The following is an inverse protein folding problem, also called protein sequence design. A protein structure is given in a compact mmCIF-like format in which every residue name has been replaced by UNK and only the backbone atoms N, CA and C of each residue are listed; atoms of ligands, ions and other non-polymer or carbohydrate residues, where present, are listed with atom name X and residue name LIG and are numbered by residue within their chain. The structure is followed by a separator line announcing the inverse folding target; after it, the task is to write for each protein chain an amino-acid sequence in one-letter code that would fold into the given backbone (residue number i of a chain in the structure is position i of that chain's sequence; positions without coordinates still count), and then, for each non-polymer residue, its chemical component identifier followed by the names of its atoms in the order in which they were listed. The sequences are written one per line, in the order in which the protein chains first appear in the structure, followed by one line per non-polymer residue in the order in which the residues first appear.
data_IF_215711499321
#
_entry.id   IF_215711499321
#
_cell.length_a   1.000
_cell.length_b   1.000
_cell.length_c   1.000
_cell.angle_alpha   90.00
_cell.angle_beta   90.00
_cell.angle_gamma   90.00
#
_symmetry.space_group_name_H-M   'P 1'
#
loop_
_entity.id
_entity.type
_entity.pdbx_description
1 polymer ?
#
# COMPACT_ATOMS: atom_id res chain seq x y z
N UNK A 1 205.94 -11.12 -13.95
CA UNK A 1 205.60 -10.48 -15.36
C UNK A 1 205.06 -11.21 -16.49
N UNK A 2 204.26 -10.97 -16.92
CA UNK A 2 203.59 -12.49 -17.43
C UNK A 2 203.12 -12.05 -18.84
N UNK A 3 203.33 -12.16 -20.19
CA UNK A 3 203.04 -12.26 -21.34
C UNK A 3 202.12 -13.26 -21.70
N UNK A 4 200.66 -12.59 -22.46
CA UNK A 4 199.17 -13.11 -23.04
C UNK A 4 199.45 -13.42 -24.83
N UNK A 5 199.31 -14.41 -25.33
CA UNK A 5 199.54 -14.82 -26.47
C UNK A 5 198.04 -14.86 -27.02
N UNK A 6 197.79 -14.83 -28.52
CA UNK A 6 196.57 -15.18 -28.80
C UNK A 6 196.22 -15.33 -30.19
N UNK A 7 195.08 -15.93 -30.58
CA UNK A 7 194.94 -16.22 -31.67
C UNK A 7 193.35 -15.96 -32.05
N UNK A 8 192.93 -14.82 -32.43
CA UNK A 8 190.99 -14.74 -32.54
C UNK A 8 190.86 -15.00 -33.77
N UNK A 9 189.64 -15.90 -33.81
CA UNK A 9 188.64 -16.26 -35.01
C UNK A 9 187.14 -15.80 -35.13
N UNK A 10 186.29 -15.95 -36.00
CA UNK A 10 184.82 -15.85 -36.03
C UNK A 10 184.59 -17.38 -36.15
N UNK A 11 182.79 -17.32 -36.29
CA UNK A 11 182.16 -18.79 -35.80
C UNK A 11 182.43 -19.26 -37.44
N UNK A 12 182.89 -18.35 -38.52
CA UNK A 12 182.86 -18.96 -39.70
C UNK A 12 184.27 -19.58 -40.38
N UNK A 13 185.40 -18.87 -39.57
CA UNK A 13 186.82 -18.92 -39.23
C UNK A 13 187.22 -18.26 -39.92
N UNK A 14 187.42 -16.94 -39.78
CA UNK A 14 187.90 -15.89 -40.63
C UNK A 14 188.60 -15.31 -39.26
N UNK A 15 189.45 -14.70 -39.40
CA UNK A 15 190.49 -13.77 -38.80
C UNK A 15 190.63 -12.55 -38.67
N UNK A 16 189.93 -11.93 -37.30
CA UNK A 16 189.93 -11.18 -36.46
C UNK A 16 190.96 -9.95 -37.36
N UNK A 17 191.11 -9.09 -38.27
CA UNK A 17 192.28 -8.45 -38.43
C UNK A 17 192.05 -7.34 -39.24
N UNK A 18 190.36 -7.00 -39.39
CA UNK A 18 189.69 -5.53 -40.12
C UNK A 18 189.87 -4.25 -39.53
N UNK A 19 190.60 -3.44 -40.64
CA UNK A 19 191.45 -2.02 -40.39
C UNK A 19 190.46 -1.33 -39.35
N UNK A 20 191.63 -0.85 -38.00
CA UNK A 20 190.69 -0.26 -36.66
C UNK A 20 190.37 -1.36 -35.38
N UNK A 21 190.23 -2.95 -35.76
CA UNK A 21 190.35 -3.76 -34.64
C UNK A 21 191.64 -3.85 -33.94
N UNK A 22 191.63 -3.82 -32.59
CA UNK A 22 192.16 -4.20 -31.25
C UNK A 22 191.59 -4.92 -30.55
N UNK A 23 192.84 -5.52 -29.16
CA UNK A 23 192.75 -5.70 -28.14
C UNK A 23 192.79 -4.65 -27.38
N UNK A 24 191.81 -4.40 -26.20
CA UNK A 24 192.13 -3.62 -25.32
C UNK A 24 192.85 -4.20 -23.58
N UNK A 25 193.30 -4.07 -23.28
CA UNK A 25 193.57 -4.18 -21.60
C UNK A 25 193.74 -3.69 -20.95
N UNK A 26 192.91 -4.04 -19.82
CA UNK A 26 192.81 -2.70 -19.02
C UNK A 26 192.66 -3.37 -17.43
N UNK A 27 193.92 -2.92 -16.32
CA UNK A 27 193.36 -3.24 -14.77
C UNK A 27 191.92 -2.59 -14.51
N UNK A 28 191.69 -4.48 -13.69
CA UNK A 28 190.19 -3.65 -13.15
C UNK A 28 189.95 -2.63 -11.85
N UNK A 29 191.49 -2.71 -11.20
CA UNK A 29 191.48 -2.10 -9.92
C UNK A 29 192.65 -1.28 -9.85
N UNK A 30 192.65 -0.34 -9.16
CA UNK A 30 194.21 0.46 -9.17
C UNK A 30 194.79 -0.42 -7.94
N UNK A 31 196.53 -0.73 -7.96
CA UNK A 31 196.56 -1.77 -7.24
C UNK A 31 198.14 -1.55 -7.06
N UNK A 32 199.04 -1.80 -6.17
CA UNK A 32 200.12 -1.48 -6.57
C UNK A 32 201.12 -2.34 -7.53
N UNK A 33 201.74 -2.15 -7.79
CA UNK A 33 202.47 -3.38 -8.80
C UNK A 33 203.81 -3.91 -8.14
N UNK A 34 203.44 -5.23 -8.96
CA UNK A 34 204.32 -6.33 -7.93
C UNK A 34 205.99 -6.21 -8.22
N UNK A 35 206.05 -5.78 -9.30
CA UNK A 35 207.59 -5.83 -9.44
C UNK A 35 207.80 -4.06 -10.30
N UNK A 36 208.83 -3.32 -9.24
CA UNK A 36 208.95 -2.14 -9.57
C UNK A 36 207.88 -0.73 -9.36
N UNK A 37 208.40 -0.39 -7.61
CA UNK A 37 207.81 0.61 -6.83
C UNK A 37 206.63 1.51 -7.73
N UNK A 38 205.01 1.42 -8.12
CA UNK A 38 204.34 2.17 -8.48
C UNK A 38 203.03 1.35 -8.03
N UNK A 39 202.02 2.00 -8.57
CA UNK A 39 200.74 1.55 -8.58
C UNK A 39 200.01 1.40 -9.87
N UNK A 40 200.00 0.37 -10.43
CA UNK A 40 199.03 0.16 -11.18
C UNK A 40 197.68 0.56 -11.55
N UNK A 41 197.73 1.53 -12.87
CA UNK A 41 196.18 2.40 -12.69
C UNK A 41 195.44 1.51 -13.70
N UNK A 42 194.29 1.77 -13.82
CA UNK A 42 192.89 1.58 -14.52
C UNK A 42 193.73 2.00 -15.98
N UNK A 43 194.39 2.03 -16.61
CA UNK A 43 194.89 2.45 -17.85
C UNK A 43 194.92 1.23 -19.01
N UNK A 44 193.90 1.56 -19.82
CA UNK A 44 193.96 1.28 -21.36
C UNK A 44 195.14 0.94 -22.59
N UNK A 45 195.56 -0.64 -22.21
CA UNK A 45 196.78 -1.00 -23.19
C UNK A 45 195.93 -1.19 -24.69
N UNK A 46 196.10 -0.68 -25.67
CA UNK A 46 195.56 -0.46 -27.13
C UNK A 46 196.41 -2.16 -27.79
N UNK A 47 196.34 -3.17 -28.33
CA UNK A 47 197.60 -3.83 -29.21
C UNK A 47 196.17 -4.00 -30.47
N UNK A 48 196.71 -3.70 -31.51
CA UNK A 48 196.50 -3.51 -32.93
C UNK A 48 196.56 -4.56 -33.46
N UNK A 49 194.85 -5.29 -34.24
CA UNK A 49 195.53 -6.18 -34.58
C UNK A 49 195.40 -6.89 -36.64
N UNK A 50 195.66 -5.53 -37.20
CA UNK A 50 195.60 -5.00 -38.27
C UNK A 50 196.90 -5.76 -38.74
N UNK A 51 197.26 -6.49 -39.71
CA UNK A 51 198.11 -7.26 -40.94
C UNK A 51 198.53 -8.43 -39.43
N UNK A 52 198.33 -8.42 -38.39
CA UNK A 52 198.66 -9.34 -37.43
C UNK A 52 198.34 -10.75 -37.74
N UNK A 53 197.54 -11.43 -38.99
CA UNK A 53 197.06 -12.99 -38.67
C UNK A 53 196.06 -13.15 -37.54
N UNK A 54 195.54 -12.23 -37.18
CA UNK A 54 194.45 -12.24 -36.19
C UNK A 54 195.74 -12.47 -34.78
N UNK A 55 196.58 -12.91 -34.33
CA UNK A 55 197.06 -13.05 -33.51
C UNK A 55 197.74 -11.78 -32.90
N UNK A 56 198.00 -12.24 -31.81
CA UNK A 56 198.44 -11.01 -31.16
C UNK A 56 199.54 -11.67 -29.78
N UNK A 57 200.11 -10.78 -29.23
CA UNK A 57 201.00 -10.54 -28.02
C UNK A 57 201.59 -10.04 -27.30
N UNK A 58 200.96 -9.94 -26.03
CA UNK A 58 201.26 -8.70 -25.11
C UNK A 58 202.68 -8.09 -24.81
N UNK A 59 202.88 -6.60 -24.24
CA UNK A 59 203.93 -6.41 -23.51
C UNK A 59 203.72 -7.15 -22.52
N UNK A 60 204.95 -7.32 -21.40
CA UNK A 60 204.91 -7.98 -20.11
C UNK A 60 204.07 -7.37 -19.03
N UNK A 61 203.12 -8.12 -18.69
CA UNK A 61 202.13 -7.75 -18.18
C UNK A 61 202.02 -7.60 -16.27
N UNK A 62 201.50 -6.79 -15.32
CA UNK A 62 201.57 -7.26 -14.10
C UNK A 62 200.47 -8.20 -13.23
N UNK A 63 200.75 -9.12 -12.81
CA UNK A 63 199.88 -10.46 -12.85
C UNK A 63 198.75 -9.75 -11.80
N UNK A 64 197.44 -10.14 -11.89
CA UNK A 64 196.45 -10.05 -11.11
C UNK A 64 195.16 -9.45 -12.34
N UNK A 65 193.88 -9.23 -11.58
CA UNK A 65 192.44 -8.67 -12.53
C UNK A 65 192.61 -7.96 -13.29
N UNK A 66 192.84 -8.03 -15.00
CA UNK A 66 192.31 -7.49 -15.90
C UNK A 66 191.33 -7.75 -16.43
N UNK A 67 190.66 -6.84 -17.19
CA UNK A 67 189.54 -6.70 -18.35
C UNK A 67 190.45 -7.29 -19.64
N UNK A 68 190.02 -8.07 -20.50
CA UNK A 68 190.46 -7.68 -21.91
C UNK A 68 189.23 -7.56 -22.54
N UNK A 69 188.91 -6.71 -23.32
CA UNK A 69 188.04 -6.64 -24.31
C UNK A 69 188.03 -6.31 -26.19
N UNK A 70 187.93 -6.58 -26.22
CA UNK A 70 188.16 -6.50 -27.94
C UNK A 70 187.28 -5.36 -28.57
N UNK A 71 188.29 -4.45 -28.91
CA UNK A 71 187.45 -2.84 -29.86
C UNK A 71 187.61 -3.13 -31.03
N UNK A 72 186.41 -2.41 -31.76
CA UNK A 72 186.42 -2.15 -33.61
C UNK A 72 186.23 -3.54 -34.15
N UNK A 73 185.03 -3.22 -35.18
CA UNK A 73 184.36 -4.04 -36.05
C UNK A 73 183.11 -4.41 -35.76
N UNK A 74 182.84 -5.89 -35.86
CA UNK A 74 180.93 -5.61 -36.15
C UNK A 74 180.69 -6.46 -34.97
N UNK A 75 181.83 -6.21 -34.19
CA UNK A 75 181.11 -7.00 -32.38
C UNK A 75 181.91 -5.76 -31.39
N UNK A 76 180.68 -5.86 -30.66
CA UNK A 76 181.02 -4.07 -29.97
C UNK A 76 180.40 -5.21 -28.45
N UNK A 77 181.51 -4.51 -27.44
CA UNK A 77 181.11 -4.74 -26.25
C UNK A 77 181.46 -6.03 -25.75
N UNK A 78 182.23 -6.73 -26.09
CA UNK A 78 182.47 -8.59 -25.34
C UNK A 78 183.76 -8.36 -24.27
N UNK A 79 183.67 -8.65 -22.96
CA UNK A 79 184.83 -8.54 -22.25
C UNK A 79 185.29 -9.56 -21.58
N UNK A 80 186.37 -10.03 -21.17
CA UNK A 80 186.37 -10.85 -20.35
C UNK A 80 187.18 -10.17 -19.75
N UNK A 81 187.04 -10.93 -17.65
CA UNK A 81 187.52 -10.40 -16.67
C UNK A 81 188.36 -11.92 -16.20
N UNK A 82 189.76 -11.69 -16.15
CA UNK A 82 190.40 -12.52 -16.27
C UNK A 82 191.64 -12.21 -15.11
N UNK A 83 192.28 -13.02 -14.47
CA UNK A 83 193.06 -12.92 -13.26
C UNK A 83 194.59 -13.56 -13.93
N UNK A 84 195.06 -12.50 -14.14
CA UNK A 84 196.50 -13.06 -14.60
C UNK A 84 197.72 -13.71 -13.38
N UNK A 85 198.57 -14.87 -14.11
CA UNK A 85 199.14 -15.56 -13.22
C UNK A 85 200.23 -15.06 -12.93
N UNK A 86 201.05 -14.95 -12.00
CA UNK A 86 202.08 -14.31 -11.06
C UNK A 86 203.60 -14.41 -12.48
N UNK A 87 203.60 -15.00 -12.78
CA UNK A 87 204.97 -15.16 -13.89
C UNK A 87 204.45 -16.38 -15.49
N UNK A 88 205.31 -15.75 -16.23
CA UNK A 88 205.36 -17.02 -17.37
C UNK A 88 204.32 -16.34 -19.04
N UNK A 89 204.84 -17.27 -19.78
CA UNK A 89 203.75 -16.69 -21.13
C UNK A 89 202.56 -17.76 -21.46
N UNK A 90 201.68 -16.71 -21.38
CA UNK A 90 199.68 -18.27 -21.29
C UNK A 90 199.22 -17.61 -22.36
N UNK A 91 198.48 -18.71 -22.76
CA UNK A 91 197.23 -18.59 -24.20
C UNK A 91 196.44 -18.02 -23.76
N UNK A 92 195.45 -16.98 -24.32
CA UNK A 92 194.26 -16.14 -23.75
C UNK A 92 193.00 -17.28 -23.75
N UNK A 93 193.52 -18.14 -25.07
CA UNK A 93 192.63 -19.31 -25.26
C UNK A 93 192.67 -20.10 -23.42
N UNK A 94 193.78 -20.45 -22.99
CA UNK A 94 193.85 -21.27 -21.59
C UNK A 94 193.40 -20.68 -20.11
N UNK A 95 193.82 -19.21 -20.57
CA UNK A 95 193.43 -18.48 -19.49
C UNK A 95 191.71 -17.81 -19.76
N UNK A 96 191.04 -17.88 -21.23
CA UNK A 96 189.02 -18.29 -20.61
C UNK A 96 188.91 -19.74 -20.26
N UNK A 97 189.66 -20.42 -20.86
CA UNK A 97 189.30 -22.52 -20.79
C UNK A 97 189.14 -23.01 -19.68
N UNK A 98 189.43 -21.93 -18.34
CA UNK A 98 189.34 -23.17 -16.90
C UNK A 98 188.41 -22.41 -16.23
N UNK A 99 187.33 -21.97 -16.49
CA UNK A 99 186.04 -21.88 -15.58
C UNK A 99 184.91 -22.09 -16.04
N UNK A 100 184.81 -23.42 -16.78
CA UNK A 100 183.81 -24.39 -17.62
C UNK A 100 183.85 -25.53 -17.47
N UNK A 101 182.64 -26.15 -16.31
CA UNK A 101 182.52 -27.90 -15.81
C UNK A 101 181.08 -27.96 -16.25
N UNK A 102 181.09 -29.01 -17.01
CA UNK A 102 179.83 -29.51 -17.62
C UNK A 102 179.33 -30.90 -17.07
N UNK A 103 177.90 -31.22 -16.80
CA UNK A 103 177.34 -32.15 -16.18
C UNK A 103 175.82 -31.83 -16.06
N UNK A 104 174.62 -32.54 -15.70
CA UNK A 104 173.37 -32.85 -17.40
C UNK A 104 171.87 -32.72 -16.70
N UNK A 105 170.83 -32.91 -17.52
CA UNK A 105 169.21 -32.69 -17.61
C UNK A 105 168.54 -33.44 -16.78
N UNK A 106 167.93 -33.36 -15.67
CA UNK A 106 166.65 -33.42 -15.45
C UNK A 106 165.61 -33.14 -14.44
N UNK A 107 165.87 -32.34 -13.33
CA UNK A 107 164.88 -31.94 -12.52
C UNK A 107 164.21 -30.17 -12.71
N UNK A 108 164.91 -29.46 -13.58
CA UNK A 108 164.04 -28.12 -13.40
C UNK A 108 162.81 -27.65 -14.37
N UNK A 109 162.70 -28.96 -14.81
CA UNK A 109 160.63 -28.75 -15.74
C UNK A 109 159.78 -29.76 -14.92
N UNK A 110 159.58 -30.41 -13.51
CA UNK A 110 159.52 -30.87 -12.77
C UNK A 110 158.50 -29.70 -11.60
N UNK A 111 159.41 -28.99 -10.91
CA UNK A 111 158.86 -28.01 -10.12
C UNK A 111 157.94 -26.91 -10.43
N UNK A 112 158.36 -26.76 -11.89
CA UNK A 112 157.27 -25.29 -12.55
C UNK A 112 155.94 -25.99 -13.02
N UNK A 113 155.52 -27.03 -13.24
CA UNK A 113 154.32 -28.14 -13.33
C UNK A 113 153.89 -28.22 -12.22
N UNK A 114 154.36 -28.59 -11.52
CA UNK A 114 154.06 -28.79 -9.41
C UNK A 114 153.25 -27.17 -9.20
N UNK A 115 153.87 -26.03 -9.64
CA UNK A 115 153.36 -24.76 -8.79
C UNK A 115 152.03 -24.28 -10.23
N UNK A 116 151.99 -24.74 -11.29
CA UNK A 116 150.85 -24.27 -11.91
C UNK A 116 149.53 -25.44 -11.70
N UNK A 117 150.52 -26.60 -11.22
CA UNK A 117 149.12 -27.35 -10.91
C UNK A 117 147.84 -26.92 -9.16
N UNK A 118 148.73 -26.40 -7.92
CA UNK A 118 148.24 -26.02 -6.72
C UNK A 118 147.34 -24.89 -7.27
N UNK A 119 147.83 -24.17 -8.23
CA UNK A 119 147.22 -22.80 -8.37
C UNK A 119 145.68 -22.83 -9.29
N UNK A 120 145.55 -23.78 -10.09
CA UNK A 120 144.87 -24.35 -11.21
C UNK A 120 143.79 -25.24 -9.78
N UNK A 121 143.94 -26.13 -8.76
CA UNK A 121 143.39 -26.68 -7.44
C UNK A 121 142.82 -25.17 -6.84
N UNK A 122 143.89 -24.49 -6.19
CA UNK A 122 142.99 -23.00 -5.67
C UNK A 122 141.97 -22.37 -6.16
N UNK A 123 141.78 -22.65 -7.50
CA UNK A 123 140.66 -21.72 -8.08
C UNK A 123 139.34 -22.47 -8.68
N UNK A 124 139.91 -23.71 -8.81
CA UNK A 124 138.84 -24.77 -8.58
C UNK A 124 137.87 -25.14 -7.03
N UNK A 125 139.08 -24.77 -6.28
CA UNK A 125 137.85 -24.85 -4.89
C UNK A 125 137.32 -23.76 -4.11
N UNK A 126 137.95 -22.49 -4.92
CA UNK A 126 137.18 -20.96 -5.05
C UNK A 126 135.77 -20.70 -6.04
N UNK A 127 135.96 -21.24 -6.80
CA UNK A 127 135.11 -21.36 -7.89
C UNK A 127 133.78 -22.47 -7.28
N UNK A 128 134.66 -23.45 -6.46
CA UNK A 128 133.50 -24.38 -5.93
C UNK A 128 132.06 -23.65 -4.91
N UNK A 129 133.32 -23.30 -3.75
CA UNK A 129 133.14 -22.23 -3.15
C UNK A 129 132.09 -20.84 -3.36
N UNK A 130 132.47 -20.42 -4.67
CA UNK A 130 131.64 -19.96 -5.28
C UNK A 130 130.07 -20.46 -5.83
N UNK A 131 130.12 -21.74 -6.38
CA UNK A 131 129.07 -22.35 -6.82
C UNK A 131 127.98 -22.88 -5.77
N UNK A 132 128.88 -22.89 -4.46
CA UNK A 132 127.90 -23.66 -3.57
C UNK A 132 127.21 -22.25 -2.81
N UNK A 133 127.71 -20.78 -2.77
CA UNK A 133 127.11 -19.84 -2.18
C UNK A 133 126.06 -19.37 -3.27
N UNK A 134 126.53 -19.30 -4.56
CA UNK A 134 125.27 -19.30 -5.43
C UNK A 134 123.87 -20.61 -5.56
N UNK A 135 124.19 -21.57 -5.27
CA UNK A 135 123.54 -22.59 -5.03
C UNK A 135 122.47 -22.03 -3.41
N UNK A 136 123.12 -21.85 -2.48
CA UNK A 136 122.38 -21.70 -1.14
C UNK A 136 121.81 -19.96 -1.04
N UNK A 137 121.97 -19.22 -2.06
CA UNK A 137 121.42 -17.78 -2.68
C UNK A 137 119.98 -18.26 -3.44
N UNK A 138 120.41 -19.30 -4.55
CA UNK A 138 119.32 -19.92 -4.99
C UNK A 138 118.26 -20.52 -4.03
N UNK A 139 118.50 -21.28 -3.27
CA UNK A 139 117.91 -22.56 -2.02
C UNK A 139 116.94 -20.89 -1.36
N UNK A 140 117.73 -19.63 -0.59
CA UNK A 140 116.95 -18.67 0.30
C UNK A 140 116.13 -18.08 -0.82
N UNK A 141 116.27 -18.22 -2.30
CA UNK A 141 115.43 -17.21 -3.34
C UNK A 141 114.17 -18.16 -3.36
N UNK A 142 114.05 -19.61 -3.50
CA UNK A 142 113.07 -20.43 -3.29
C UNK A 142 112.21 -20.92 -2.20
N UNK A 143 112.85 -20.58 -1.26
CA UNK A 143 112.01 -20.57 0.24
C UNK A 143 111.24 -18.91 0.67
N UNK A 144 112.08 -18.06 0.08
CA UNK A 144 111.26 -16.89 0.08
C UNK A 144 110.03 -17.12 -0.82
N UNK A 145 110.40 -17.10 -2.64
CA UNK A 145 109.35 -17.45 -2.82
C UNK A 145 108.65 -18.28 -3.04
N UNK A 146 108.87 -19.49 -1.90
CA UNK A 146 107.71 -20.05 -1.46
C UNK A 146 107.10 -19.64 -0.45
N UNK A 147 107.30 -19.36 0.54
CA UNK A 147 106.87 -18.22 1.75
C UNK A 147 105.74 -17.38 1.40
N UNK A 148 106.47 -16.62 0.55
CA UNK A 148 105.73 -15.16 -0.30
C UNK A 148 104.32 -15.62 -0.79
N UNK A 149 104.36 -17.03 -1.73
CA UNK A 149 103.42 -17.49 -2.63
C UNK A 149 102.61 -18.23 -1.16
N UNK A 150 102.92 -18.58 -0.52
CA UNK A 150 102.08 -19.40 0.55
C UNK A 150 101.64 -18.27 1.37
N UNK A 151 102.10 -17.46 1.83
CA UNK A 151 101.06 -16.09 2.59
C UNK A 151 100.24 -15.51 1.71
N UNK A 152 100.41 -15.26 0.60
CA UNK A 152 99.33 -14.74 -0.93
C UNK A 152 98.31 -15.66 -0.75
N UNK A 153 98.80 -17.20 -0.82
CA UNK A 153 97.19 -18.15 -0.57
C UNK A 153 96.68 -18.20 0.63
N UNK A 154 97.32 -17.73 1.80
CA UNK A 154 96.78 -17.90 2.95
C UNK A 154 95.98 -16.79 3.06
N UNK A 155 95.88 -15.44 2.68
CA UNK A 155 95.26 -14.44 2.90
C UNK A 155 94.12 -14.34 2.09
N UNK A 156 94.43 -15.06 0.57
CA UNK A 156 93.67 -15.25 -0.14
C UNK A 156 92.17 -16.19 0.21
N UNK A 157 93.01 -17.23 0.82
CA UNK A 157 91.94 -18.44 1.11
C UNK A 157 91.33 -17.71 2.71
N UNK A 158 91.69 -17.17 3.45
CA UNK A 158 91.26 -16.24 4.50
C UNK A 158 90.13 -15.27 4.09
N UNK A 159 90.15 -14.47 3.11
CA UNK A 159 89.53 -13.12 2.45
C UNK A 159 87.96 -14.33 1.81
N UNK A 160 87.70 -15.33 0.94
CA UNK A 160 86.95 -16.17 0.61
C UNK A 160 86.60 -16.90 1.76
N UNK A 161 87.77 -17.55 2.90
CA UNK A 161 86.48 -18.19 3.92
C UNK A 161 85.50 -16.72 4.76
N UNK A 162 86.38 -15.79 5.04
CA UNK A 162 85.21 -14.86 5.61
C UNK A 162 84.46 -14.03 4.31
N UNK A 163 84.61 -14.14 3.20
CA UNK A 163 83.54 -13.84 2.73
C UNK A 163 82.14 -14.72 2.19
N UNK A 164 82.71 -16.18 2.39
CA UNK A 164 81.77 -17.05 2.34
C UNK A 164 81.26 -16.91 3.77
N UNK A 165 81.71 -16.91 4.95
CA UNK A 165 80.70 -16.65 6.30
C UNK A 165 80.48 -15.31 6.07
N UNK A 166 80.34 -14.38 5.60
CA UNK A 166 79.32 -13.39 5.61
C UNK A 166 78.30 -13.35 4.50
N UNK A 167 78.40 -14.26 3.47
CA UNK A 167 77.72 -14.66 2.50
C UNK A 167 76.60 -15.83 3.11
N UNK A 168 76.91 -16.95 4.34
CA UNK A 168 76.17 -17.45 4.92
C UNK A 168 75.59 -16.82 5.95
N UNK A 169 75.66 -16.00 6.59
CA UNK A 169 75.63 -15.22 7.83
C UNK A 169 74.27 -14.12 7.18
N UNK A 170 74.39 -13.21 6.07
CA UNK A 170 73.75 -12.70 4.96
C UNK A 170 72.52 -13.35 4.52
N UNK A 171 72.59 -14.62 3.92
CA UNK A 171 71.65 -15.33 3.71
C UNK A 171 70.92 -16.00 4.97
N UNK A 172 71.15 -16.52 5.75
CA UNK A 172 70.62 -16.68 7.28
C UNK A 172 70.02 -15.43 7.74
N UNK A 173 69.97 -14.29 7.36
CA UNK A 173 69.13 -12.86 7.63
C UNK A 173 68.56 -12.43 7.21
N UNK A 174 68.49 -12.90 5.75
CA UNK A 174 67.70 -13.15 4.62
C UNK A 174 66.40 -13.85 5.09
N UNK A 175 66.60 -15.02 4.85
CA UNK A 175 65.05 -16.17 5.62
C UNK A 175 64.97 -15.82 6.86
N UNK A 176 65.46 -15.45 7.80
CA UNK A 176 65.11 -14.83 8.98
C UNK A 176 64.17 -13.67 8.38
N UNK A 177 64.12 -12.59 7.76
CA UNK A 177 63.20 -12.01 7.46
C UNK A 177 62.69 -12.09 6.32
N UNK A 178 62.32 -13.53 5.75
CA UNK A 178 61.76 -13.80 5.11
C UNK A 178 60.25 -14.57 5.79
N UNK A 179 60.90 -15.23 6.89
CA UNK A 179 60.06 -16.71 7.52
C UNK A 179 59.33 -15.11 8.47
N UNK A 180 59.97 -13.84 8.91
CA UNK A 180 58.97 -12.91 9.77
C UNK A 180 58.13 -12.13 8.88
N UNK A 181 58.97 -12.25 7.97
CA UNK A 181 57.20 -11.32 6.53
C UNK A 181 55.98 -12.44 6.54
N UNK A 182 56.14 -14.00 6.53
CA UNK A 182 55.43 -14.77 6.10
C UNK A 182 54.56 -15.53 7.79
N UNK A 183 54.91 -14.98 8.80
CA UNK A 183 54.25 -14.61 9.97
C UNK A 183 53.36 -13.35 9.69
N UNK A 184 53.82 -12.17 9.69
CA UNK A 184 53.10 -11.17 9.53
C UNK A 184 51.95 -11.37 8.65
N UNK A 185 52.10 -11.80 7.51
CA UNK A 185 51.25 -11.99 6.23
C UNK A 185 50.03 -12.91 6.77
N UNK A 186 50.39 -14.11 7.55
CA UNK A 186 49.30 -14.65 8.56
C UNK A 186 48.53 -14.59 9.27
N UNK A 187 49.42 -13.37 10.27
CA UNK A 187 48.63 -12.63 11.13
C UNK A 187 47.69 -11.34 10.74
N UNK A 188 48.41 -10.85 9.86
CA UNK A 188 47.28 -10.26 8.47
C UNK A 188 45.88 -10.73 8.13
N UNK A 189 45.69 -11.93 7.43
CA UNK A 189 45.14 -13.12 6.82
C UNK A 189 44.21 -13.59 7.97
N UNK A 190 44.83 -13.94 8.97
CA UNK A 190 44.00 -14.32 10.50
C UNK A 190 42.88 -12.85 10.81
N UNK A 191 43.24 -11.80 11.24
CA UNK A 191 42.83 -10.50 11.28
C UNK A 191 41.60 -10.37 10.44
N UNK A 192 41.67 -10.15 9.04
CA UNK A 192 40.89 -10.11 8.59
C UNK A 192 40.09 -11.20 8.23
N UNK A 193 40.05 -12.18 8.65
CA UNK A 193 39.41 -13.32 8.22
C UNK A 193 38.11 -13.06 9.86
N UNK A 194 38.83 -12.52 11.30
CA UNK A 194 38.23 -12.28 12.01
C UNK A 194 37.47 -11.61 11.74
N UNK A 195 37.72 -10.10 11.11
CA UNK A 195 37.00 -8.83 10.84
C UNK A 195 35.67 -9.35 9.92
N UNK A 196 35.91 -10.34 8.92
CA UNK A 196 34.94 -10.31 8.12
C UNK A 196 33.62 -11.15 9.02
N UNK A 197 34.17 -12.60 9.73
CA UNK A 197 33.41 -13.10 10.29
C UNK A 197 32.58 -12.24 11.08
N UNK A 198 33.01 -11.42 12.02
CA UNK A 198 32.46 -10.04 12.60
C UNK A 198 31.27 -9.21 11.58
N UNK A 199 32.07 -9.21 11.00
CA UNK A 199 30.83 -8.22 9.71
C UNK A 199 29.57 -9.13 9.52
N UNK A 200 29.62 -10.50 9.02
CA UNK A 200 28.51 -10.91 8.58
C UNK A 200 27.92 -11.52 9.72
N UNK A 201 28.45 -11.63 10.94
CA UNK A 201 27.72 -11.69 12.46
C UNK A 201 27.10 -10.65 12.62
N UNK A 202 27.31 -9.60 12.49
CA UNK A 202 26.63 -7.77 12.66
C UNK A 202 25.82 -7.70 11.89
N UNK A 203 25.98 -8.43 9.92
CA UNK A 203 24.97 -8.10 9.45
C UNK A 203 23.62 -8.89 9.58
N UNK A 204 23.88 -10.38 10.30
CA UNK A 204 22.62 -10.95 10.36
C UNK A 204 21.93 -10.44 11.71
N UNK A 205 22.50 -9.71 12.60
CA UNK A 205 22.01 -9.55 13.70
C UNK A 205 21.17 -8.31 13.25
N UNK A 206 21.64 -7.16 12.69
CA UNK A 206 20.72 -6.51 12.10
C UNK A 206 19.75 -7.24 11.67
N UNK A 207 19.70 -8.42 10.25
CA UNK A 207 18.54 -8.44 9.84
C UNK A 207 17.60 -9.35 10.86
N UNK A 208 18.10 -9.65 11.53
CA UNK A 208 17.19 -10.59 12.81
C UNK A 208 16.23 -9.27 13.78
N UNK A 209 16.94 -8.38 13.97
CA UNK A 209 16.61 -6.95 14.54
C UNK A 209 15.28 -6.27 13.25
N UNK A 210 15.56 -5.91 12.08
CA UNK A 210 14.66 -5.66 11.20
C UNK A 210 13.83 -6.49 11.27
N UNK A 211 13.68 -7.33 11.23
CA UNK A 211 12.50 -8.75 10.64
C UNK A 211 11.54 -8.83 12.69
N UNK A 212 12.63 -8.89 13.26
CA UNK A 212 11.82 -8.36 15.05
C UNK A 212 10.88 -7.11 15.19
N UNK A 213 11.40 -6.34 14.59
CA UNK A 213 10.87 -4.63 14.38
C UNK A 213 9.65 -4.87 13.28
N UNK A 214 9.67 -5.43 11.72
CA UNK A 214 8.90 -5.43 11.36
C UNK A 214 7.43 -6.33 12.15
N UNK A 215 7.74 -7.41 12.44
CA UNK A 215 6.82 -8.14 13.16
C UNK A 215 5.93 -7.98 14.22
N UNK A 216 6.99 -6.95 15.02
CA UNK A 216 5.96 -6.00 16.30
C UNK A 216 5.23 -4.78 15.83
N UNK A 217 6.03 -3.95 14.66
CA UNK A 217 4.97 -3.32 13.67
C UNK A 217 3.54 -4.13 13.57
N UNK A 218 3.92 -5.07 12.38
CA UNK A 218 2.53 -5.62 12.11
C UNK A 218 1.59 -6.45 13.23
N UNK A 219 2.52 -6.46 14.31
CA UNK A 219 1.19 -7.04 16.00
C UNK A 219 0.41 -5.75 16.16
N UNK A 220 1.25 -4.74 16.30
CA UNK A 220 0.86 -3.37 16.91
C UNK A 220 -0.05 -3.18 16.00
N UNK A 221 -0.21 -3.10 14.46
CA UNK A 221 -1.15 -2.54 13.42
C UNK A 221 -2.15 -3.11 13.60
N UNK A 222 -2.34 -4.70 13.89
CA UNK A 222 -3.37 -5.68 14.04
C UNK A 222 -4.46 -4.92 15.31
N UNK A 223 -3.24 -4.94 16.60
CA UNK A 223 -4.04 -4.32 17.76
C UNK A 223 -4.90 -3.43 17.56
N UNK A 224 -4.48 -1.84 16.28
CA UNK A 224 -4.44 -1.03 16.24
C UNK A 224 -6.54 -1.18 15.71
N UNK A 225 -6.71 -2.01 14.58
CA UNK A 225 -7.38 -2.39 13.98
C UNK A 225 -8.57 -3.07 15.00
N UNK A 226 -8.01 -4.30 15.97
CA UNK A 226 -9.08 -4.52 16.82
C UNK A 226 -9.44 -3.35 17.98
N UNK A 227 -8.74 -2.49 17.91
CA UNK A 227 -9.09 -1.55 19.09
C UNK A 227 -10.29 -0.63 18.19
N UNK A 228 -10.02 -0.11 16.74
CA UNK A 228 -11.21 0.40 15.76
C UNK A 228 -12.10 -0.28 15.96
N UNK A 229 -12.34 -1.38 15.68
CA UNK A 229 -13.45 -2.34 15.47
C UNK A 229 -13.78 -2.37 16.87
N UNK A 230 -13.56 -2.66 17.71
CA UNK A 230 -14.20 -2.47 19.36
C UNK A 230 -15.03 -0.79 19.61
N UNK A 231 -14.18 0.31 19.24
CA UNK A 231 -14.72 1.85 19.32
C UNK A 231 -16.04 1.68 18.48
N UNK A 232 -15.86 1.13 17.22
CA UNK A 232 -16.96 0.97 16.47
C UNK A 232 -18.11 0.05 16.91
N UNK A 233 -18.34 -1.35 17.75
CA UNK A 233 -19.39 -1.47 18.36
C UNK A 233 -19.50 -0.79 19.57
N UNK A 234 -19.10 -0.41 20.52
CA UNK A 234 -19.24 0.54 21.46
C UNK A 234 -20.11 1.45 20.90
N UNK A 235 -19.67 2.34 19.89
CA UNK A 235 -20.55 3.01 19.36
C UNK A 235 -21.94 2.96 18.30
N UNK A 236 -22.20 1.75 18.25
CA UNK A 236 -23.41 1.31 17.67
C UNK A 236 -24.23 0.73 18.74
N UNK A 237 -23.42 -0.40 20.25
CA UNK A 237 -24.59 -0.15 21.29
C UNK A 237 -24.66 0.97 21.90
N UNK A 238 -24.10 1.83 21.89
CA UNK A 238 -24.74 3.37 22.12
C UNK A 238 -26.20 4.04 21.75
N UNK A 239 -25.59 3.90 20.71
CA UNK A 239 -26.64 4.20 19.56
C UNK A 239 -28.04 3.08 19.79
N UNK A 240 -27.77 1.71 19.87
CA UNK A 240 -29.13 1.17 19.93
C UNK A 240 -30.03 1.15 21.62
N UNK A 241 -28.82 1.61 22.95
CA UNK A 241 -29.86 1.89 23.91
C UNK A 241 -30.17 3.15 23.21
N UNK A 242 -29.57 4.47 22.92
CA UNK A 242 -30.23 5.64 22.49
C UNK A 242 -31.88 5.68 21.90
N UNK A 243 -31.75 4.74 20.66
CA UNK A 243 -33.08 4.28 20.12
C UNK A 243 -33.99 3.48 21.28
N UNK A 244 -33.68 2.76 22.11
CA UNK A 244 -34.60 1.83 23.09
C UNK A 244 -35.02 2.95 24.30
N UNK A 245 -34.64 4.01 24.74
CA UNK A 245 -34.51 5.21 25.18
C UNK A 245 -35.74 5.84 25.01
N UNK A 246 -35.93 6.26 23.85
CA UNK A 246 -36.57 6.95 22.47
C UNK A 246 -38.06 6.27 22.55
N UNK A 247 -37.74 5.11 21.89
CA UNK A 247 -38.91 3.86 22.04
C UNK A 247 -39.45 3.90 23.47
N UNK A 248 -39.18 3.87 24.61
CA UNK A 248 -39.64 3.91 25.97
C UNK A 248 -40.61 5.14 26.48
N UNK A 249 -39.63 6.39 25.84
CA UNK A 249 -39.88 7.14 26.11
C UNK A 249 -41.89 7.97 25.38
N UNK A 250 -41.92 7.46 24.03
CA UNK A 250 -42.60 7.12 23.14
C UNK A 250 -43.86 6.51 23.58
N UNK A 251 -43.33 5.59 24.50
CA UNK A 251 -44.48 4.09 25.31
C UNK A 251 -45.21 4.98 26.36
N UNK A 252 -44.40 5.88 27.16
CA UNK A 252 -44.58 6.94 28.40
C UNK A 252 -45.46 7.57 28.17
N UNK A 253 -45.38 8.23 27.02
CA UNK A 253 -46.08 9.44 26.55
C UNK A 253 -47.31 9.00 25.70
N UNK A 254 -47.74 7.57 25.45
CA UNK A 254 -48.91 7.04 24.92
C UNK A 254 -49.63 6.54 26.28
N UNK A 255 -49.00 6.14 27.31
CA UNK A 255 -49.63 5.94 28.44
C UNK A 255 -50.29 6.83 29.23
N UNK A 256 -49.29 8.29 29.16
CA UNK A 256 -49.88 9.32 29.64
C UNK A 256 -51.05 10.01 29.06
N UNK A 257 -51.46 9.79 27.28
CA UNK A 257 -52.99 10.07 27.22
C UNK A 257 -53.90 8.95 27.19
N UNK A 258 -53.62 8.03 27.18
CA UNK A 258 -54.18 6.72 27.89
C UNK A 258 -55.11 7.30 29.08
N UNK A 259 -54.25 7.82 30.12
CA UNK A 259 -54.90 8.10 31.35
C UNK A 259 -55.47 9.21 30.97
N UNK A 260 -55.17 10.36 30.44
CA UNK A 260 -56.46 11.13 29.71
C UNK A 260 -57.34 11.12 29.96
N UNK A 261 -57.02 10.97 28.38
CA UNK A 261 -58.63 9.83 27.80
C UNK A 261 -59.30 8.73 29.22
N UNK A 262 -58.79 7.96 29.61
CA UNK A 262 -59.56 7.59 30.46
C UNK A 262 -60.07 8.56 31.62
N UNK A 263 -59.60 9.60 31.97
CA UNK A 263 -59.97 10.56 33.46
C UNK A 263 -61.02 11.37 32.61
N UNK A 264 -61.25 11.82 31.00
CA UNK A 264 -61.96 12.54 30.76
C UNK A 264 -63.25 11.79 30.29
N UNK A 265 -63.36 10.38 29.84
CA UNK A 265 -64.63 9.33 29.96
C UNK A 265 -65.14 8.99 31.19
N UNK A 266 -64.20 9.13 32.17
CA UNK A 266 -64.70 9.37 33.79
C UNK A 266 -65.31 10.41 33.61
N UNK A 267 -65.31 11.56 33.76
CA UNK A 267 -65.94 12.99 34.18
C UNK A 267 -67.14 13.08 33.38
N UNK A 268 -66.50 12.28 31.76
CA UNK A 268 -68.04 12.21 31.00
C UNK A 268 -69.29 11.51 31.69
N UNK A 269 -69.04 10.21 32.00
CA UNK A 269 -69.88 9.22 32.79
C UNK A 269 -70.46 10.15 34.01
N UNK A 270 -69.32 10.61 34.97
CA UNK A 270 -70.50 11.24 35.87
C UNK A 270 -70.75 12.61 35.76
N UNK A 271 -71.22 13.41 34.85
CA UNK A 271 -72.34 14.12 34.16
C UNK A 271 -73.51 13.44 33.57
N UNK A 272 -72.77 12.81 32.78
CA UNK A 272 -74.03 11.62 32.20
C UNK A 272 -75.15 11.46 33.45
N UNK A 273 -74.23 10.77 34.27
CA UNK A 273 -75.19 9.89 35.21
C UNK A 273 -76.05 11.31 36.32
N UNK A 274 -75.10 12.28 36.48
CA UNK A 274 -75.76 13.47 37.41
C UNK A 274 -77.35 14.23 36.79
N UNK A 275 -76.93 13.99 34.95
CA UNK A 275 -78.13 14.85 34.31
C UNK A 275 -79.05 13.75 34.36
N UNK A 276 -78.67 12.44 34.67
CA UNK A 276 -79.84 11.39 34.33
C UNK A 276 -80.52 11.24 35.77
N UNK A 277 -79.88 11.84 37.10
CA UNK A 277 -80.77 11.71 38.43
C UNK A 277 -81.51 12.72 38.47
N UNK A 278 -81.20 14.59 37.84
CA UNK A 278 -82.14 15.57 37.49
C UNK A 278 -83.01 14.96 36.91
N UNK A 279 -82.87 14.50 35.72
CA UNK A 279 -84.35 14.37 35.21
C UNK A 279 -85.31 13.24 35.30
N UNK A 280 -84.66 12.52 36.00
CA UNK A 280 -85.96 11.54 36.91
C UNK A 280 -86.05 11.94 38.06
N UNK A 281 -85.62 12.99 38.84
CA UNK A 281 -85.95 13.97 40.09
C UNK A 281 -87.14 15.06 39.33
N UNK A 282 -86.61 15.69 38.28
CA UNK A 282 -88.02 16.66 37.46
C UNK A 282 -89.44 15.21 36.92
N UNK A 283 -88.84 14.19 36.44
CA UNK A 283 -89.99 13.72 36.19
C UNK A 283 -90.97 13.02 37.48
N UNK A 284 -90.36 12.95 38.86
CA UNK A 284 -91.26 12.76 39.83
C UNK A 284 -91.91 14.20 40.73
N UNK A 285 -91.24 15.11 40.09
CA UNK A 285 -92.34 16.16 40.77
C UNK A 285 -93.07 16.20 39.46
N UNK A 286 -92.93 16.37 38.32
CA UNK A 286 -93.85 16.58 37.39
C UNK A 286 -95.14 15.37 38.04
N UNK A 287 -94.86 13.60 37.78
CA UNK A 287 -95.90 13.59 38.09
C UNK A 287 -96.85 13.51 39.24
N UNK A 288 -95.67 13.77 40.57
CA UNK A 288 -96.76 14.54 41.72
C UNK A 288 -97.30 15.71 41.69
N UNK A 289 -96.99 16.06 40.94
CA UNK A 289 -97.87 17.71 40.16
C UNK A 289 -99.29 16.95 39.84
N UNK A 290 -99.25 16.30 39.07
CA UNK A 290 -100.13 15.77 38.31
C UNK A 290 -100.90 15.20 38.93
N UNK A 291 -100.54 13.90 40.37
CA UNK A 291 -101.12 13.17 41.44
C UNK A 291 -102.01 14.34 42.19
N UNK A 292 -101.56 15.55 42.54
CA UNK A 292 -101.80 16.33 43.50
C UNK A 292 -103.14 17.38 42.50
N UNK A 293 -102.77 17.47 41.26
CA UNK A 293 -103.86 18.11 40.46
C UNK A 293 -105.24 16.86 40.38
N UNK A 294 -104.97 16.24 40.28
CA UNK A 294 -105.79 14.71 39.97
C UNK A 294 -106.52 14.76 41.28
N UNK A 295 -106.20 14.61 42.55
CA UNK A 295 -106.62 14.44 43.87
C UNK A 295 -107.49 15.69 43.98
N UNK A 296 -107.14 16.77 44.28
CA UNK A 296 -107.30 18.11 44.18
C UNK A 296 -109.07 18.13 43.51
N UNK A 297 -109.56 17.67 42.15
CA UNK A 297 -110.35 17.50 41.60
C UNK A 297 -110.79 18.91 40.74
N UNK A 298 -111.68 19.03 40.10
CA UNK A 298 -112.06 20.39 39.31
C UNK A 298 -113.31 20.35 40.37
N UNK A 299 -112.79 21.69 40.76
CA UNK A 299 -114.03 22.85 41.27
C UNK A 299 -115.51 23.09 40.63
N UNK A 300 -116.14 23.47 41.64
CA UNK A 300 -118.06 23.82 41.11
C UNK A 300 -117.57 24.88 39.98
N UNK A 301 -118.34 25.50 39.00
CA UNK A 301 -118.53 26.23 38.13
C UNK A 301 -118.68 27.62 38.87
N UNK A 302 -118.04 28.58 38.40
CA UNK A 302 -118.51 30.00 38.75
C UNK A 302 -119.29 30.96 38.08
N UNK A 303 -119.16 31.98 38.35
CA UNK A 303 -119.51 33.26 36.70
C UNK A 303 -118.49 33.81 36.28
N UNK A 304 -117.16 33.41 37.02
CA UNK A 304 -116.11 34.14 35.98
C UNK A 304 -114.80 32.61 35.55
N UNK A 305 -115.14 31.89 36.27
CA UNK A 305 -114.72 30.45 35.78
C UNK A 305 -115.14 29.19 35.73
N UNK A 306 -114.85 28.09 34.75
CA UNK A 306 -115.76 27.01 34.21
C UNK A 306 -115.35 25.90 35.14
N UNK A 307 -116.31 25.32 35.72
CA UNK A 307 -115.88 24.01 36.29
C UNK A 307 -116.89 22.70 36.07
N UNK A 308 -117.39 21.91 37.50
CA UNK A 308 -118.59 20.38 36.90
C UNK A 308 -119.55 21.76 37.23
N UNK A 309 -120.38 20.73 35.60
CA UNK A 309 -121.88 21.36 35.50
C UNK A 309 -122.94 20.76 36.61
N UNK A 310 -123.64 21.10 37.47
CA UNK A 310 -124.33 20.49 38.13
C UNK A 310 -125.85 20.61 37.84
N UNK A 311 -126.44 19.46 36.59
CA UNK A 311 -127.71 19.76 35.89
C UNK A 311 -129.04 19.33 37.01
N UNK A 312 -128.65 19.38 38.61
CA UNK A 312 -130.07 19.24 39.61
C UNK A 312 -131.25 19.70 38.51
N UNK A 313 -132.26 18.86 38.23
CA UNK A 313 -133.26 19.74 38.36
C UNK A 313 -133.82 19.53 36.70
N UNK A 314 -132.91 19.74 36.08
CA UNK A 314 -133.15 20.54 34.60
C UNK A 314 -133.33 18.83 33.91
N UNK A 315 -132.74 18.05 34.17
CA UNK A 315 -132.82 16.38 33.17
C UNK A 315 -132.96 16.03 34.53
N UNK A 316 -133.79 14.68 34.01
CA UNK A 316 -134.36 13.47 34.99
C UNK A 316 -134.64 11.71 34.24
N UNK A 317 -134.88 11.00 34.81
CA UNK A 317 -134.41 9.96 33.58
C UNK A 317 -133.17 9.37 33.99
N UNK A 318 -132.70 8.71 33.19
CA UNK A 318 -131.28 8.04 33.14
C UNK A 318 -130.31 8.58 32.02
N UNK A 319 -129.04 7.70 31.67
CA UNK A 319 -127.98 8.50 31.11
C UNK A 319 -128.41 8.00 29.41
N UNK A 320 -128.95 6.50 29.22
CA UNK A 320 -129.52 5.68 28.13
C UNK A 320 -131.08 6.56 27.48
N UNK A 321 -131.95 7.30 28.31
CA UNK A 321 -132.96 7.85 28.68
C UNK A 321 -133.11 8.99 29.13
N UNK A 322 -132.63 9.94 28.81
CA UNK A 322 -132.83 11.48 29.45
C UNK A 322 -134.21 12.07 28.95
N UNK A 323 -134.60 12.57 30.02
CA UNK A 323 -135.67 13.56 29.87
C UNK A 323 -135.97 15.13 30.38
N UNK A 324 -136.51 15.70 30.02
CA UNK A 324 -136.52 16.98 30.73
C UNK A 324 -138.11 17.75 30.69
N UNK A 325 -138.28 17.45 32.06
CA UNK A 325 -139.41 17.29 32.87
C UNK A 325 -140.33 18.31 32.26
N UNK A 326 -139.82 19.63 31.92
CA UNK A 326 -140.29 20.93 31.67
C UNK A 326 -140.97 21.03 30.69
N UNK A 327 -140.45 19.72 29.73
CA UNK A 327 -141.12 19.61 28.13
C UNK A 327 -142.15 18.97 28.18
N UNK A 328 -142.78 18.09 29.06
CA UNK A 328 -143.69 17.14 29.49
C UNK A 328 -145.51 18.00 29.22
N UNK A 329 -146.15 17.95 28.48
CA UNK A 329 -147.55 18.62 28.50
C UNK A 329 -147.62 19.52 27.14
N UNK A 330 -146.30 20.07 26.59
CA UNK A 330 -146.48 21.00 25.93
C UNK A 330 -146.92 20.38 24.15
N UNK A 331 -147.13 19.26 24.13
CA UNK A 331 -147.56 18.52 22.58
C UNK A 331 -149.06 18.31 22.77
N UNK A 332 -150.03 18.51 21.82
CA UNK A 332 -150.99 18.13 21.71
C UNK A 332 -151.63 17.70 20.16
N UNK A 333 -152.17 16.60 19.76
CA UNK A 333 -152.61 15.71 18.07
C UNK A 333 -154.20 15.82 17.97
N UNK A 334 -154.90 16.54 18.60
CA UNK A 334 -156.36 16.75 17.62
C UNK A 334 -157.14 17.58 18.51
N UNK A 335 -157.94 18.57 17.81
CA UNK A 335 -159.40 19.19 18.33
C UNK A 335 -160.60 18.75 17.52
N UNK A 336 -162.22 19.81 18.01
CA UNK A 336 -163.26 20.05 17.45
C UNK A 336 -163.73 21.00 17.13
N UNK A 337 -165.14 21.51 16.81
CA UNK A 337 -165.49 22.94 17.10
C UNK A 337 -167.02 22.88 17.54
N UNK A 338 -167.51 23.81 18.61
CA UNK A 338 -169.09 24.47 18.77
C UNK A 338 -169.61 24.21 17.63
N UNK A 339 -171.10 24.50 17.80
CA UNK A 339 -172.21 24.96 16.69
C UNK A 339 -172.06 26.35 16.82
N UNK A 340 -171.39 27.63 18.02
CA UNK A 340 -171.54 28.39 18.05
C UNK A 340 -170.50 29.23 16.99
N UNK A 341 -170.26 28.69 16.07
CA UNK A 341 -168.78 28.95 15.71
C UNK A 341 -169.48 28.43 13.73
N UNK A 342 -170.26 28.11 13.75
CA UNK A 342 -171.23 27.85 12.19
C UNK A 342 -172.30 29.62 12.57
N UNK A 343 -171.78 30.08 11.72
CA UNK A 343 -172.24 31.50 11.78
C UNK A 343 -173.22 32.21 10.58
N UNK A 344 -173.42 31.57 9.53
CA UNK A 344 -174.42 31.57 8.56
C UNK A 344 -176.03 31.07 8.07
N UNK A 345 -176.56 30.75 9.17
CA UNK A 345 -177.55 30.27 9.69
C UNK A 345 -178.39 30.67 9.77
N UNK A 346 -179.51 31.48 9.51
CA UNK A 346 -180.39 32.76 9.96
C UNK A 346 -182.15 32.21 10.56
N UNK A 347 -182.07 31.02 10.11
CA UNK A 347 -183.34 30.53 10.92
C UNK A 347 -183.87 29.28 10.73
N UNK A 348 -184.11 28.23 11.35
CA UNK A 348 -185.07 27.21 10.57
C UNK A 348 -186.06 27.00 10.99
N UNK A 349 -187.12 26.47 10.30
CA UNK A 349 -188.54 26.60 10.30
C UNK A 349 -189.37 25.29 9.92
N UNK A 350 -190.48 24.63 10.66
CA UNK A 350 -191.14 23.52 9.84
C UNK A 350 -192.36 24.19 9.30
N UNK A 351 -192.46 26.02 9.39
CA UNK A 351 -193.67 26.22 8.46
C UNK A 351 -192.84 27.20 7.36
N UNK A 352 -193.79 27.27 5.88
CA UNK A 352 -192.91 28.04 5.03
C UNK A 352 -193.17 29.17 4.67
N UNK A 353 -191.93 29.36 5.76
CA UNK A 353 -191.80 31.32 5.54
C UNK A 353 -190.43 31.40 4.72
N UNK A 354 -190.34 32.96 4.30
CA UNK A 354 -189.40 33.00 3.38
C UNK A 354 -188.38 33.56 4.35
N UNK A 355 -187.03 32.80 3.60
CA UNK A 355 -185.67 33.09 4.03
C UNK A 355 -185.22 32.53 5.20
N UNK A 356 -185.77 30.96 5.74
CA UNK A 356 -185.42 30.11 6.59
C UNK A 356 -185.29 28.76 5.60
N UNK A 357 -184.49 27.83 6.34
CA UNK A 357 -184.32 26.22 5.98
C UNK A 357 -185.50 25.55 6.31
N UNK A 358 -186.08 24.99 5.56
CA UNK A 358 -187.43 24.26 5.47
C UNK A 358 -186.84 22.90 6.49
N UNK A 359 -187.33 22.92 7.98
CA UNK A 359 -187.13 21.70 8.17
C UNK A 359 -188.37 20.59 8.34
N UNK A 360 -188.45 19.07 8.26
CA UNK A 360 -189.33 18.34 8.34
C UNK A 360 -190.47 18.80 9.79
N UNK A 361 -192.09 18.37 9.24
CA UNK A 361 -192.59 18.44 10.71
C UNK A 361 -192.52 17.53 11.47
N UNK A 362 -193.07 17.11 12.26
CA UNK A 362 -192.94 15.50 13.66
C UNK A 362 -193.96 14.74 12.63
N UNK A 363 -194.07 14.55 11.71
CA UNK A 363 -194.55 13.32 10.74
C UNK A 363 -193.30 13.32 9.51
N UNK A 364 -192.19 13.99 9.68
CA UNK A 364 -191.39 14.45 8.55
C UNK A 364 -191.58 14.70 7.13
N UNK A 365 -192.51 15.53 7.28
CA UNK A 365 -193.00 16.22 5.73
C UNK A 365 -192.62 17.63 5.81
N UNK A 366 -192.06 18.14 4.90
CA UNK A 366 -191.34 19.48 4.25
C UNK A 366 -192.90 20.40 4.04
N UNK A 367 -193.28 20.93 4.90
CA UNK A 367 -194.41 22.52 4.24
C UNK A 367 -194.04 22.93 3.46
N UNK A 368 -194.47 23.46 2.30
CA UNK A 368 -194.46 24.30 1.14
C UNK A 368 -195.47 25.01 1.10
N UNK A 369 -195.47 26.24 0.49
CA UNK A 369 -196.68 27.21 -0.02
C UNK A 369 -197.18 26.67 -1.43
N UNK A 370 -198.68 27.23 -1.54
CA UNK A 370 -199.00 27.13 -2.65
C UNK A 370 -198.20 27.62 -3.75
N UNK A 371 -198.34 26.97 -4.66
CA UNK A 371 -197.54 27.68 -5.92
C UNK A 371 -198.12 28.86 -6.65
N UNK A 372 -197.20 30.08 -6.96
CA UNK A 372 -197.92 31.45 -7.84
C UNK A 372 -197.19 31.46 -8.98
N UNK A 373 -195.85 30.99 -9.24
CA UNK A 373 -195.50 30.94 -10.58
C UNK A 373 -194.96 29.49 -10.95
N UNK A 374 -194.56 28.99 -12.19
CA UNK A 374 -194.18 27.99 -12.58
C UNK A 374 -192.96 27.31 -12.03
N UNK A 375 -192.36 28.00 -11.53
CA UNK A 375 -191.10 27.18 -10.61
C UNK A 375 -191.24 27.05 -9.40
N UNK A 376 -192.13 26.89 -8.48
CA UNK A 376 -192.71 26.91 -7.25
C UNK A 376 -192.61 24.97 -7.00
N UNK A 377 -192.98 25.21 -6.12
CA UNK A 377 -192.87 23.41 -5.83
C UNK A 377 -194.44 22.97 -5.64
N UNK A 378 -194.70 22.36 -6.65
CA UNK A 378 -196.68 22.51 -6.25
C UNK A 378 -197.00 21.24 -5.18
N UNK A 379 -197.81 21.94 -4.36
CA UNK A 379 -198.63 21.12 -3.16
C UNK A 379 -199.51 20.06 -3.73
N UNK A 380 -199.64 19.09 -3.12
CA UNK A 380 -200.53 17.96 -3.90
C UNK A 380 -201.85 18.37 -3.94
N UNK A 381 -202.75 19.07 -3.48
CA UNK A 381 -203.72 19.39 -3.13
C UNK A 381 -204.05 20.28 -4.31
N UNK A 382 -202.91 20.96 -5.31
CA UNK A 382 -202.92 22.08 -5.72
C UNK A 382 -203.40 21.24 -7.22
N UNK A 383 -201.81 20.19 -7.65
CA UNK A 383 -202.48 19.67 -8.40
C UNK A 383 -203.47 18.57 -8.55
N UNK A 384 -204.16 17.98 -7.47
CA UNK A 384 -205.25 17.37 -7.37
C UNK A 384 -206.65 18.44 -8.01
N UNK A 385 -206.53 19.63 -7.78
CA UNK A 385 -207.33 20.75 -8.15
C UNK A 385 -207.28 21.02 -9.79
N UNK A 386 -206.55 20.62 -10.30
CA UNK A 386 -206.39 20.59 -11.71
C UNK A 386 -206.75 19.43 -12.59
N UNK A 387 -206.48 18.46 -11.56
CA UNK A 387 -206.29 16.93 -12.63
C UNK A 387 -208.46 16.81 -12.32
N UNK A 388 -208.82 17.79 -11.47
CA UNK A 388 -210.19 17.74 -11.55
C UNK A 388 -210.58 18.24 -12.95
N UNK A 389 -210.05 19.33 -12.93
CA UNK A 389 -210.48 20.50 -14.18
C UNK A 389 -210.17 19.90 -15.68
N UNK A 390 -209.76 19.13 -15.58
CA UNK A 390 -209.06 18.27 -16.87
C UNK A 390 -210.08 16.92 -16.90
N UNK A 391 -210.43 16.17 -15.89
CA UNK A 391 -211.58 15.39 -16.09
C UNK A 391 -212.70 15.50 -16.75
N UNK A 392 -212.73 16.98 -15.90
CA UNK A 392 -214.46 17.15 -16.33
C UNK A 392 -214.47 17.44 -17.72
N UNK A 393 -213.33 17.87 -18.62
CA UNK A 393 -213.41 18.30 -19.97
C UNK A 393 -213.66 16.35 -20.54
N UNK A 394 -213.01 15.52 -20.21
CA UNK A 394 -213.05 13.94 -21.08
C UNK A 394 -213.98 13.36 -20.80
N UNK A 395 -215.11 13.28 -19.97
CA UNK A 395 -216.00 12.72 -20.32
C UNK A 395 -217.67 13.05 -20.81
N UNK A 396 -217.01 13.15 -22.69
CA UNK A 396 -217.85 13.65 -23.70
C UNK A 396 -218.09 12.03 -24.13
N UNK A 397 -218.98 11.24 -23.48
CA UNK A 397 -219.62 9.50 -23.85
C UNK A 397 -219.41 9.00 -25.30
N UNK A 398 -218.62 8.14 -25.73
CA UNK A 398 -218.72 7.46 -27.03
C UNK A 398 -219.44 5.95 -26.93
N UNK A 399 -220.84 6.75 -27.12
CA UNK A 399 -222.10 5.01 -27.20
C UNK A 399 -222.01 4.68 -28.26
N UNK A 400 -221.96 3.12 -29.01
CA UNK A 400 -222.39 3.08 -30.40
C UNK A 400 -223.89 1.98 -30.31
N UNK A 401 -224.45 2.52 -31.24
CA UNK A 401 -225.63 1.72 -31.13
C UNK A 401 -225.43 0.95 -31.91
N UNK A 402 -225.24 -0.15 -32.18
CA UNK A 402 -225.62 -1.29 -33.40
C UNK A 402 -226.69 -1.79 -34.01
N UNK A 403 -226.70 -2.43 -35.00
CA UNK A 403 -227.92 -2.65 -35.91
C UNK A 403 -227.69 -3.42 -37.03
N UNK A 404 -228.95 -4.30 -37.58
CA UNK A 404 -228.66 -4.99 -38.29
C UNK A 404 -229.69 -4.78 -39.77
N UNK A 405 -229.39 -5.17 -40.91
CA UNK A 405 -230.42 -4.39 -42.01
C UNK A 405 -230.15 -3.20 -42.43
N UNK A 406 -231.31 -2.45 -42.73
CA UNK A 406 -231.17 -0.91 -43.17
C UNK A 406 -231.24 -0.15 -41.99
N UNK A 407 -230.42 1.26 -42.18
CA UNK A 407 -230.09 2.33 -41.13
C UNK A 407 -231.42 2.15 -41.00
N UNK A 408 -231.65 2.58 -39.28
CA UNK A 408 -232.96 3.50 -38.86
C UNK A 408 -232.97 4.91 -38.61
N UNK A 409 -234.01 5.16 -39.45
CA UNK A 409 -234.07 6.48 -39.24
C UNK A 409 -234.56 7.27 -38.23
N UNK A 410 -234.96 6.66 -37.24
CA UNK A 410 -234.97 7.23 -35.76
C UNK A 410 -234.27 6.57 -35.11
N UNK A 411 -233.73 7.19 -34.14
CA UNK A 411 -232.64 7.43 -32.84
C UNK A 411 -233.06 5.99 -31.86
N UNK A 412 -232.48 5.25 -31.65
CA UNK A 412 -232.76 3.77 -30.69
C UNK A 412 -233.31 4.52 -29.20
N UNK A 413 -234.29 3.77 -28.38
CA UNK A 413 -234.44 3.94 -27.11
C UNK A 413 -233.37 4.06 -26.69
N UNK A 414 -233.44 5.38 -25.79
CA UNK A 414 -231.92 5.54 -24.72
C UNK A 414 -230.60 6.33 -25.16
N UNK A 415 -230.71 6.21 -26.35
CA UNK A 415 -229.36 6.97 -27.42
C UNK A 415 -229.65 8.69 -27.85
N UNK A 416 -228.62 9.66 -27.40
CA UNK A 416 -228.06 11.15 -27.19
C UNK A 416 -227.53 11.90 -28.28
N UNK A 417 -227.76 12.92 -28.55
CA UNK A 417 -227.36 13.62 -29.41
C UNK A 417 -225.69 13.52 -29.28
N UNK A 418 -224.85 13.10 -29.88
CA UNK A 418 -223.44 12.86 -29.78
C UNK A 418 -222.58 11.32 -29.48
N UNK A 419 -223.88 10.69 -29.93
CA UNK A 419 -223.41 9.18 -29.90
C UNK A 419 -223.76 8.83 -31.45
N UNK A 420 -223.38 7.15 -31.39
CA UNK A 420 -222.94 6.81 -32.82
C UNK A 420 -223.66 5.08 -32.59
N UNK A 421 -224.25 5.42 -34.39
CA UNK A 421 -224.82 4.50 -34.86
C UNK A 421 -224.33 3.29 -35.32
N UNK A 422 -223.97 2.12 -35.60
CA UNK A 422 -223.20 1.25 -36.18
C UNK A 422 -223.98 0.05 -37.07
N UNK A 423 -223.86 -0.30 -38.03
CA UNK A 423 -224.23 -1.02 -38.88
C UNK A 423 -223.49 -2.17 -39.11
N UNK A 424 -223.83 -3.36 -38.80
CA UNK A 424 -223.14 -4.72 -38.65
C UNK A 424 -222.96 -5.62 -39.61
N UNK A 425 -224.10 -5.21 -40.93
CA UNK A 425 -224.19 -5.73 -41.87
C UNK A 425 -223.24 -4.79 -42.71
N UNK A 426 -223.35 -4.16 -43.14
CA UNK A 426 -222.82 -2.35 -43.84
C UNK A 426 -221.53 -2.10 -43.24
N UNK A 427 -221.12 -2.20 -42.10
CA UNK A 427 -219.83 -1.47 -41.43
C UNK A 427 -219.56 0.18 -41.57
N UNK A 428 -220.76 0.31 -41.38
CA UNK A 428 -221.22 1.75 -41.91
C UNK A 428 -221.25 2.82 -39.95
N UNK A 429 -220.40 3.28 -39.67
CA UNK A 429 -220.60 4.71 -38.34
C UNK A 429 -221.34 5.69 -39.15
N UNK A 430 -222.49 5.56 -38.06
CA UNK A 430 -222.91 7.28 -38.25
C UNK A 430 -223.37 7.78 -37.30
N UNK A 431 -222.99 9.29 -36.95
CA UNK A 431 -222.99 10.14 -35.41
C UNK A 431 -224.51 10.23 -35.70
N UNK A 432 -225.19 10.25 -34.58
CA UNK A 432 -226.41 10.80 -33.87
C UNK A 432 -226.63 12.03 -33.41
N UNK A 433 -226.71 13.19 -34.67
CA UNK A 433 -226.73 14.65 -34.34
C UNK A 433 -228.37 15.00 -34.17
N UNK A 434 -229.82 14.69 -34.39
CA UNK A 434 -230.46 14.37 -33.95
C UNK A 434 -231.12 12.95 -33.27
N UNK A 435 -232.27 13.38 -32.00
CA UNK A 435 -232.62 12.19 -31.73
C UNK A 435 -234.19 12.25 -31.88
#
# INVERSE_FOLDING_TARGET
MTIIKGHLKDVAGKNFEAQGTALLLQSRITRPAENGGGVILQEIHRIPLYNSGGKFTTPALDPGPIRVEIAGGVSHGTHWDIDLPAEGTHELADLIGTTTEWTPVVVARAEEAARRAEAARDEAVEAEKAAVATATKAEKKVDRAVSDGAGVIREVVKADADRAEAGRTGAEAAAASAKASASAANTATETVTSAVTRAEQYKNTAAEQATNAAGSASTASQKAGLATSAANTASQKAADAAGSASASSGSASTASQKADLATSAANTASTKAADSAASAAAAAASEKKAADTAAAGVADATTTAKGKVKLAGDLAGTADAPTVPALAGKANTGHTHPRADVTGLTSESVTPTASTVVLRDGAGRAQVAAPAVDADVSTKKYVDDQDKILKAQVEDRFVIWPYTGTKPTTAPSGAVVGDYLWGITTAELSRITGV
#
